data_IF_807068526573
#
_entry.id   IF_807068526573
#
_cell.length_a   1.000
_cell.length_b   1.000
_cell.length_c   1.000
_cell.angle_alpha   90.00
_cell.angle_beta   90.00
_cell.angle_gamma   90.00
#
_symmetry.space_group_name_H-M   'P 1'
#
loop_
_entity.id
_entity.type
_entity.pdbx_description
1 polymer ?
#
# COMPACT_ATOMS: atom_id res chain seq x y z
N UNK A 1 -47.66 1.15 27.52
CA UNK A 1 -45.96 0.23 28.16
C UNK A 1 -45.91 -0.92 27.09
N UNK A 2 -46.55 -1.32 26.00
CA UNK A 2 -45.62 -2.04 24.90
C UNK A 2 -45.04 -1.40 24.45
N UNK A 3 -45.00 -0.08 23.36
CA UNK A 3 -44.82 0.92 22.29
C UNK A 3 -42.88 1.07 23.55
N UNK A 4 -42.96 1.29 24.47
CA UNK A 4 -41.79 2.45 25.41
C UNK A 4 -40.73 0.87 25.38
N UNK A 5 -41.01 -0.28 25.84
CA UNK A 5 -40.27 -1.01 26.14
C UNK A 5 -39.67 -1.42 24.80
N UNK A 6 -40.07 -1.49 23.63
CA UNK A 6 -39.75 -2.02 22.30
C UNK A 6 -38.74 -0.78 22.14
N UNK A 7 -38.90 0.15 22.33
CA UNK A 7 -37.74 1.53 22.10
C UNK A 7 -36.62 1.41 22.90
N UNK A 8 -36.64 0.59 24.24
CA UNK A 8 -35.82 1.12 24.94
C UNK A 8 -34.65 -0.63 24.63
N UNK A 9 -35.62 -1.56 24.01
CA UNK A 9 -35.07 -2.72 24.20
C UNK A 9 -34.34 -2.40 22.42
N UNK A 10 -34.80 -1.46 21.37
CA UNK A 10 -34.04 -1.08 20.22
C UNK A 10 -33.26 -0.59 20.93
N UNK A 11 -32.92 0.75 21.52
CA UNK A 11 -31.46 1.60 21.53
C UNK A 11 -30.94 0.46 22.33
N UNK A 12 -31.16 -0.35 23.40
CA UNK A 12 -29.57 -1.12 24.01
C UNK A 12 -29.24 -2.41 23.00
N UNK A 13 -29.80 -2.48 21.98
CA UNK A 13 -29.62 -3.08 20.87
C UNK A 13 -28.67 -2.73 19.66
N UNK A 14 -29.26 -1.35 19.70
CA UNK A 14 -28.08 -0.25 19.00
C UNK A 14 -26.76 -0.09 19.90
N UNK A 15 -27.02 0.09 21.32
CA UNK A 15 -25.78 0.65 21.96
C UNK A 15 -24.87 -0.56 22.19
N UNK A 16 -25.49 -2.41 22.64
CA UNK A 16 -24.07 -3.46 22.37
C UNK A 16 -23.69 -3.89 21.12
N UNK A 17 -24.09 -3.12 19.93
CA UNK A 17 -23.66 -3.28 18.09
C UNK A 17 -22.53 -2.24 17.85
N UNK A 18 -22.26 -1.36 18.37
CA UNK A 18 -21.27 -0.67 18.56
C UNK A 18 -19.88 -0.46 19.32
N UNK A 19 -19.30 -1.71 19.71
CA UNK A 19 -18.54 -1.51 20.67
C UNK A 19 -17.33 -2.21 19.88
N UNK A 20 -17.22 -3.05 18.97
CA UNK A 20 -15.95 -3.51 18.33
C UNK A 20 -15.63 -2.44 17.25
N UNK A 21 -14.55 -2.03 17.77
CA UNK A 21 -13.50 -0.91 16.43
C UNK A 21 -12.76 -2.00 16.39
N UNK A 22 -12.54 -2.07 15.26
CA UNK A 22 -11.25 -3.32 14.94
C UNK A 22 -10.27 -2.26 14.35
N UNK A 23 -9.00 -2.08 14.56
CA UNK A 23 -8.09 -1.15 13.87
C UNK A 23 -7.42 -1.66 12.98
N UNK A 24 -7.52 -1.24 11.96
CA UNK A 24 -6.89 -1.71 10.86
C UNK A 24 -5.70 -1.39 10.58
N UNK A 25 -4.52 -1.72 9.21
CA UNK A 25 -3.60 -1.20 8.88
C UNK A 25 -3.77 -0.37 7.68
N UNK A 26 -3.62 0.62 7.20
CA UNK A 26 -3.34 1.51 6.21
C UNK A 26 -3.44 0.43 4.66
N UNK A 27 -3.94 0.67 3.80
CA UNK A 27 -3.48 0.27 2.68
C UNK A 27 -4.22 1.12 1.48
N UNK A 28 -3.22 1.08 0.27
CA UNK A 28 -3.31 1.60 -0.74
C UNK A 28 -4.13 1.11 -2.02
N UNK A 29 -4.62 1.33 -2.57
CA UNK A 29 -5.65 0.96 -4.01
C UNK A 29 -4.62 0.65 -4.79
N UNK A 30 -3.80 1.54 -5.06
CA UNK A 30 -2.39 1.24 -5.94
C UNK A 30 -1.30 0.49 -5.25
N UNK A 31 -1.60 -0.66 -4.67
CA UNK A 31 -0.57 -1.78 -3.88
C UNK A 31 0.78 -2.19 -4.57
N UNK A 32 0.69 -2.15 -5.64
CA UNK A 32 1.72 -2.29 -6.47
C UNK A 32 2.55 -1.21 -6.76
N UNK A 33 1.99 0.17 -6.42
CA UNK A 33 2.98 1.49 -6.16
C UNK A 33 3.58 1.70 -4.80
N UNK A 34 3.61 0.66 -3.95
CA UNK A 34 3.42 0.42 -2.37
C UNK A 34 4.29 -1.23 -2.19
N UNK A 35 5.36 -1.47 -3.08
CA UNK A 35 5.49 -2.89 -3.03
C UNK A 35 6.12 -3.13 -1.55
N UNK A 36 7.09 -2.56 -1.02
CA UNK A 36 7.45 -3.07 0.61
C UNK A 36 6.54 -2.96 1.90
N UNK A 37 5.13 -2.27 1.81
CA UNK A 37 4.22 -2.52 2.35
C UNK A 37 2.98 -3.33 2.03
N UNK A 38 3.56 -4.33 0.61
CA UNK A 38 2.47 -5.17 0.45
C UNK A 38 3.44 -6.69 0.58
N UNK A 39 4.54 -6.77 0.63
CA UNK A 39 5.75 -7.87 1.15
C UNK A 39 6.79 -7.46 1.13
N UNK A 40 7.82 -7.46 2.44
CA UNK A 40 9.43 -7.17 2.25
C UNK A 40 10.34 -8.04 1.26
N UNK A 41 9.53 -9.17 0.32
CA UNK A 41 10.64 -9.94 -0.56
C UNK A 41 10.16 -9.09 -1.62
N UNK A 42 9.43 -8.59 -1.70
CA UNK A 42 9.39 -7.99 -2.88
C UNK A 42 10.25 -7.07 -3.15
N UNK A 43 11.17 -6.12 -2.53
CA UNK A 43 12.84 -5.98 -2.50
C UNK A 43 13.35 -6.35 -3.41
N UNK A 44 13.91 -5.02 -4.26
CA UNK A 44 14.94 -5.24 -5.33
C UNK A 44 14.37 -6.82 -6.45
N UNK A 45 13.10 -7.04 -6.36
CA UNK A 45 12.73 -8.11 -6.41
C UNK A 45 12.41 -8.17 -8.06
N UNK A 46 11.41 -7.34 -8.55
CA UNK A 46 10.75 -6.71 -9.91
C UNK A 46 11.85 -5.73 -10.40
N UNK A 47 12.47 -4.78 -9.78
CA UNK A 47 13.43 -3.87 -10.77
C UNK A 47 14.91 -3.70 -9.58
N UNK A 48 15.94 -3.50 -10.38
CA UNK A 48 17.20 -3.07 -10.10
C UNK A 48 16.95 -1.80 -8.85
N UNK A 49 16.58 -1.20 -8.94
CA UNK A 49 16.42 0.37 -7.79
C UNK A 49 15.17 0.48 -7.88
N UNK A 50 14.46 1.00 -7.01
CA UNK A 50 12.56 1.21 -7.20
C UNK A 50 12.73 2.45 -5.95
N UNK A 51 11.95 3.47 -6.24
CA UNK A 51 11.75 4.66 -5.51
C UNK A 51 9.88 4.91 -5.70
N UNK A 52 9.66 5.22 -4.37
CA UNK A 52 7.92 5.09 -4.64
C UNK A 52 7.99 6.39 -3.79
N UNK A 53 6.56 7.35 -4.10
CA UNK A 53 5.57 7.98 -3.41
C UNK A 53 4.57 8.01 -3.59
N UNK A 54 3.82 7.69 -2.29
CA UNK A 54 2.33 7.35 -2.67
C UNK A 54 1.66 8.79 -1.52
N UNK A 55 0.52 9.30 -1.88
CA UNK A 55 -0.47 10.66 -1.43
C UNK A 55 -2.03 9.71 -1.54
N UNK A 56 -2.48 9.66 -0.46
CA UNK A 56 -4.06 9.11 -0.59
C UNK A 56 -4.51 10.07 0.56
N UNK A 57 -5.84 10.13 -0.39
CA UNK A 57 -7.00 11.25 0.30
C UNK A 57 -8.53 10.61 0.46
N UNK A 58 -8.93 10.39 1.58
CA UNK A 58 -10.03 9.06 1.76
C UNK A 58 -11.13 10.06 2.69
N UNK A 59 -12.12 10.05 2.05
CA UNK A 59 -13.85 10.60 2.89
C UNK A 59 -14.17 11.87 3.48
N UNK A 60 -13.19 12.79 2.20
CA UNK A 60 -13.63 14.13 2.33
C UNK A 60 -15.03 14.69 2.82
N UNK A 61 -16.03 14.01 2.20
CA UNK A 61 -16.92 14.36 2.56
C UNK A 61 -17.60 14.11 3.70
N UNK A 62 -17.05 12.87 4.90
CA UNK A 62 -18.16 12.62 6.18
C UNK A 62 -17.19 13.48 7.00
N UNK A 63 -16.27 14.19 7.06
CA UNK A 63 -15.93 14.94 8.11
C UNK A 63 -14.10 15.51 8.22
N UNK A 64 -13.51 15.19 8.67
CA UNK A 64 -11.80 15.29 9.00
C UNK A 64 -11.35 14.10 7.63
N UNK A 65 -10.58 14.47 6.60
CA UNK A 65 -10.52 13.33 6.05
C UNK A 65 -9.15 12.46 6.20
N UNK A 66 -8.95 11.32 5.85
CA UNK A 66 -8.07 10.18 6.27
C UNK A 66 -6.98 10.76 5.15
N UNK A 67 -5.72 11.13 5.38
CA UNK A 67 -4.55 11.38 4.53
C UNK A 67 -3.23 11.01 5.14
N UNK A 68 -2.97 9.89 3.98
CA UNK A 68 -1.91 9.22 4.07
C UNK A 68 -1.10 9.20 3.47
N UNK A 69 0.47 9.55 3.49
CA UNK A 69 1.52 10.01 2.57
C UNK A 69 2.64 8.53 3.27
N UNK A 70 3.36 8.09 1.66
CA UNK A 70 4.21 7.23 2.13
C UNK A 70 5.54 7.36 1.11
N UNK A 71 6.57 6.78 1.44
CA UNK A 71 7.81 7.07 0.56
C UNK A 71 8.81 5.24 1.29
N UNK A 72 8.98 4.93 -0.22
CA UNK A 72 9.55 3.70 -0.36
C UNK A 72 10.96 3.17 -1.10
N UNK A 73 12.17 2.99 -0.95
CA UNK A 73 13.17 2.95 -1.56
C UNK A 73 13.84 1.15 -1.13
N UNK A 74 13.75 0.69 -2.55
CA UNK A 74 14.42 -0.65 -2.53
C UNK A 74 15.47 -0.82 -3.82
N UNK A 75 16.57 -1.48 -3.31
CA UNK A 75 16.90 -2.11 -4.17
C UNK A 75 18.22 -3.43 -4.29
N UNK A 76 18.72 -3.60 -5.45
CA UNK A 76 19.30 -5.10 -5.28
C UNK A 76 20.59 -4.16 -5.33
N UNK A 77 21.41 -4.84 -4.36
CA UNK A 77 23.00 -4.65 -3.78
C UNK A 77 24.03 -5.61 -4.89
N UNK A 78 23.90 -6.85 -5.54
CA UNK A 78 24.19 -7.17 -6.86
C UNK A 78 24.24 -6.85 -7.65
N UNK A 79 25.17 -6.48 -8.27
CA UNK A 79 24.71 -5.76 -10.33
C UNK A 79 25.27 -6.98 -11.24
N UNK A 80 26.22 -8.15 -10.53
CA UNK A 80 26.39 -9.44 -11.55
C UNK A 80 25.34 -10.14 -11.68
N UNK A 81 25.36 -10.49 -12.66
CA UNK A 81 24.02 -11.27 -13.18
C UNK A 81 24.21 -13.41 -13.60
N UNK A 82 25.81 -12.72 -12.89
CA UNK A 82 26.13 -14.77 -12.95
C UNK A 82 25.85 -15.59 -11.21
N UNK A 83 25.32 -14.77 -10.51
CA UNK A 83 25.14 -15.02 -9.46
C UNK A 83 24.11 -15.72 -9.32
N UNK A 84 24.10 -17.37 -8.07
CA UNK A 84 22.94 -18.11 -7.64
C UNK A 84 22.15 -17.15 -7.17
N UNK A 85 22.23 -15.81 -6.23
CA UNK A 85 21.25 -15.38 -5.87
C UNK A 85 21.74 -13.38 -5.37
N UNK A 86 20.97 -13.12 -4.84
CA UNK A 86 21.55 -11.34 -4.48
C UNK A 86 20.95 -11.08 -3.20
N UNK A 87 21.18 -10.36 -2.71
CA UNK A 87 21.04 -9.48 -1.67
C UNK A 87 19.97 -8.10 -2.00
N UNK A 88 19.20 -8.18 -1.07
CA UNK A 88 18.43 -6.65 -1.67
C UNK A 88 18.29 -5.71 0.03
N UNK A 89 18.36 -4.56 -0.13
CA UNK A 89 17.46 -3.52 1.01
C UNK A 89 16.65 -3.20 0.64
N UNK A 90 15.79 -2.50 1.30
CA UNK A 90 14.58 -1.16 1.30
C UNK A 90 14.14 -0.60 2.36
N UNK A 91 13.60 0.49 2.08
CA UNK A 91 13.43 0.97 3.51
C UNK A 91 12.13 2.03 3.46
N UNK A 92 11.22 1.92 3.81
CA UNK A 92 9.89 2.62 3.91
C UNK A 92 9.27 3.47 4.80
N UNK A 93 8.80 4.46 4.71
CA UNK A 93 7.81 5.19 5.93
C UNK A 93 6.38 5.73 5.40
N UNK A 94 5.79 5.69 6.21
CA UNK A 94 4.42 6.39 5.80
C UNK A 94 4.16 7.00 7.25
N UNK A 95 3.29 7.94 6.95
CA UNK A 95 2.82 8.82 7.87
C UNK A 95 0.91 8.86 7.63
N UNK A 96 0.15 8.16 8.62
CA UNK A 96 -1.19 8.61 8.38
C UNK A 96 -2.04 9.16 9.50
N UNK A 97 -2.88 10.14 9.19
CA UNK A 97 -3.36 11.07 9.97
C UNK A 97 -5.56 10.67 9.86
N UNK A 98 -5.73 10.97 10.84
CA UNK A 98 -7.41 10.29 10.41
C UNK A 98 -8.05 11.43 11.69
N UNK A 99 -9.38 12.17 11.13
CA UNK A 99 -10.37 12.37 11.90
C UNK A 99 -9.39 13.96 12.95
N UNK A 100 -10.99 14.46 13.29
CA UNK A 100 -10.28 15.77 14.14
C UNK A 100 -9.54 15.40 15.46
N UNK A 101 -9.51 14.37 16.16
CA UNK A 101 -8.23 14.42 16.76
C UNK A 101 -7.02 14.33 16.21
N UNK A 102 -7.04 14.16 14.86
CA UNK A 102 -5.72 14.31 14.21
C UNK A 102 -4.99 12.79 14.52
N UNK A 103 -5.78 11.59 14.72
CA UNK A 103 -5.18 10.52 15.30
C UNK A 103 -4.13 10.16 14.23
N UNK A 104 -3.29 10.04 14.70
CA UNK A 104 -2.02 9.53 13.46
C UNK A 104 -1.27 7.98 13.96
N UNK A 105 -0.47 8.02 12.95
CA UNK A 105 0.35 6.21 12.74
C UNK A 105 1.17 7.05 12.00
N UNK A 106 2.62 6.40 12.55
CA UNK A 106 3.91 6.82 11.73
C UNK A 106 4.84 5.96 11.95
N UNK A 107 5.15 5.34 10.79
CA UNK A 107 5.84 3.65 10.93
C UNK A 107 6.99 4.24 9.72
N UNK A 108 8.26 3.39 10.16
CA UNK A 108 9.11 3.41 9.73
C UNK A 108 9.96 2.47 9.81
N UNK A 109 10.07 1.08 8.44
CA UNK A 109 10.46 -0.23 8.31
C UNK A 109 11.93 -0.39 7.35
N UNK A 110 12.54 -0.87 7.98
CA UNK A 110 14.28 -1.51 7.21
C UNK A 110 13.70 -2.73 6.63
N UNK A 111 14.06 -3.29 5.35
CA UNK A 111 14.00 -4.87 4.77
C UNK A 111 15.34 -5.38 4.53
N UNK A 112 15.54 -6.14 5.24
CA UNK A 112 16.69 -6.71 4.05
C UNK A 112 16.06 -7.99 3.92
N UNK A 113 16.27 -8.64 2.72
CA UNK A 113 16.20 -10.05 1.59
C UNK A 113 16.86 -10.69 0.77
N UNK A 114 16.76 -11.65 0.48
CA UNK A 114 17.98 -12.85 -0.24
C UNK A 114 17.05 -13.29 -1.12
N UNK A 115 17.65 -13.46 -2.34
CA UNK A 115 16.66 -14.01 -3.74
C UNK A 115 17.39 -15.12 -4.02
N UNK A 116 17.24 -16.17 -4.33
CA UNK A 116 17.97 -17.33 -4.69
C UNK A 116 17.53 -17.98 -6.27
N UNK A 117 18.26 -18.04 -7.31
CA UNK A 117 17.67 -18.40 -8.67
C UNK A 117 17.61 -19.53 -8.63
N UNK A 118 16.34 -20.68 -8.47
CA UNK A 118 16.02 -21.91 -8.96
C UNK A 118 16.45 -22.34 -10.05
N UNK A 119 16.52 -21.42 -10.85
CA UNK A 119 16.60 -21.42 -12.77
C UNK A 119 16.66 -20.19 -13.12
N UNK A 120 16.71 -20.34 -14.58
CA UNK A 120 17.00 -19.00 -15.41
C UNK A 120 16.38 -17.81 -15.33
N UNK A 121 14.90 -18.45 -15.32
CA UNK A 121 13.42 -17.70 -14.76
C UNK A 121 13.02 -17.68 -13.95
N UNK A 122 13.28 -18.53 -13.15
CA UNK A 122 12.65 -18.23 -11.36
C UNK A 122 13.65 -18.28 -10.53
N UNK A 123 13.14 -17.38 -9.48
CA UNK A 123 13.62 -16.63 -8.15
C UNK A 123 12.87 -16.79 -6.95
N UNK A 124 12.94 -17.48 -6.29
CA UNK A 124 12.80 -17.41 -4.75
C UNK A 124 12.97 -16.38 -4.17
N UNK A 125 12.47 -15.62 -3.16
CA UNK A 125 13.20 -14.60 -2.25
C UNK A 125 12.09 -14.84 -0.97
N UNK A 126 13.41 -14.48 0.20
CA UNK A 126 12.65 -14.23 1.70
C UNK A 126 13.17 -12.71 1.83
N UNK A 127 12.72 -12.02 2.74
CA UNK A 127 12.77 -11.14 3.30
C UNK A 127 12.53 -10.80 4.82
N UNK A 128 13.22 -10.19 5.72
CA UNK A 128 12.90 -9.66 6.70
C UNK A 128 12.74 -7.88 7.05
N UNK A 129 11.83 -7.01 8.01
CA UNK A 129 11.45 -6.26 7.84
C UNK A 129 11.05 -5.52 9.40
N UNK A 130 12.48 -5.17 10.13
CA UNK A 130 12.22 -4.63 11.40
C UNK A 130 11.89 -3.07 10.97
N UNK A 131 10.96 -2.92 12.24
CA UNK A 131 10.72 -1.28 11.94
C UNK A 131 10.03 -0.90 13.32
N UNK A 132 9.43 0.26 13.47
CA UNK A 132 9.03 1.29 14.52
C UNK A 132 7.90 1.70 14.30
N UNK A 133 6.71 1.69 14.65
CA UNK A 133 6.06 2.99 14.50
C UNK A 133 5.51 3.83 15.32
N UNK A 134 4.95 5.03 15.71
CA UNK A 134 4.47 5.50 16.61
C UNK A 134 3.30 5.96 16.73
N UNK A 135 2.10 5.51 17.50
CA UNK A 135 0.69 6.43 17.56
C UNK A 135 0.67 7.70 18.06
N UNK A 136 -0.38 9.01 18.03
CA UNK A 136 -0.44 10.05 18.54
C UNK A 136 -1.39 10.29 18.45
N UNK A 137 -2.36 10.80 19.29
CA UNK A 137 -3.38 11.35 19.20
C UNK A 137 -3.84 12.67 20.00
N UNK A 138 -4.62 13.75 19.34
CA UNK A 138 -4.70 14.97 20.19
C UNK A 138 -6.01 15.51 20.43
N UNK A 139 -5.95 15.44 22.04
CA UNK A 139 -7.12 15.85 22.33
C UNK A 139 -7.63 17.61 22.60
N UNK A 140 -6.30 18.39 22.05
CA UNK A 140 -6.82 19.40 22.35
C UNK A 140 -7.64 19.91 21.34
N UNK A 141 -8.62 20.67 21.37
CA UNK A 141 -9.21 21.81 20.72
C UNK A 141 -10.95 20.77 20.50
N UNK A 142 -10.88 19.52 20.97
CA UNK A 142 -12.59 18.45 20.59
C UNK A 142 -13.11 19.06 21.80
N UNK A 143 -14.34 19.01 21.02
CA UNK A 143 -15.57 19.49 21.57
C UNK A 143 -16.56 18.34 22.28
N UNK A 144 -16.52 18.34 23.42
CA UNK A 144 -17.13 16.72 24.08
C UNK A 144 -18.63 17.30 25.08
N UNK A 145 -19.43 16.25 24.74
CA UNK A 145 -21.08 16.25 25.33
C UNK A 145 -21.15 16.73 26.00
N UNK A 146 -20.20 16.58 27.25
CA UNK A 146 -20.37 17.03 28.81
C UNK A 146 -19.80 18.97 28.89
N UNK A 147 -19.20 19.22 27.73
CA UNK A 147 -19.10 20.47 27.83
C UNK A 147 -20.03 21.40 27.47
N UNK A 148 -21.43 20.73 26.91
CA UNK A 148 -22.50 21.47 26.68
C UNK A 148 -23.49 21.83 27.86
N UNK A 149 -23.95 22.86 28.18
CA UNK A 149 -24.68 23.43 29.08
C UNK A 149 -26.27 23.00 29.35
N UNK A 150 -26.21 22.77 27.80
CA UNK A 150 -28.02 22.29 27.41
C UNK A 150 -28.43 23.38 26.10
N UNK A 151 -28.02 24.60 26.10
CA UNK A 151 -27.77 25.49 25.38
C UNK A 151 -27.02 26.15 24.47
N UNK A 152 -25.84 26.25 24.95
CA UNK A 152 -24.59 26.08 23.61
C UNK A 152 -23.25 25.31 24.86
N UNK A 153 -22.10 25.59 23.98
CA UNK A 153 -20.78 24.75 24.00
C UNK A 153 -20.06 25.72 25.07
N UNK A 154 -19.55 25.11 26.07
CA UNK A 154 -18.84 26.00 26.95
C UNK A 154 -17.28 25.26 27.55
N UNK A 155 -16.23 25.58 26.49
CA UNK A 155 -15.04 25.19 27.16
C UNK A 155 -14.29 25.08 28.45
N UNK A 156 -15.15 26.01 29.41
CA UNK A 156 -14.52 26.18 30.82
C UNK A 156 -15.19 25.03 31.54
N UNK A 157 -16.31 24.29 31.30
CA UNK A 157 -17.06 22.99 31.61
C UNK A 157 -15.95 21.87 31.75
N UNK A 158 -15.96 20.88 32.28
CA UNK A 158 -15.02 19.77 32.83
C UNK A 158 -15.15 18.72 31.60
N UNK A 159 -14.45 18.11 30.21
CA UNK A 159 -14.67 17.70 29.76
C UNK A 159 -14.82 16.11 30.36
N UNK A 160 -14.48 15.71 31.63
CA UNK A 160 -14.50 14.36 31.75
C UNK A 160 -13.41 13.40 30.88
N UNK A 161 -12.58 13.77 29.56
CA UNK A 161 -11.97 13.06 28.73
C UNK A 161 -10.31 13.42 29.63
N UNK A 162 -9.72 12.56 28.81
CA UNK A 162 -8.00 12.48 29.49
C UNK A 162 -7.76 14.06 28.50
N UNK A 163 -7.00 14.90 28.92
CA UNK A 163 -6.53 15.91 28.24
C UNK A 163 -5.23 15.88 27.55
N UNK A 164 -4.94 17.13 26.52
CA UNK A 164 -3.85 17.09 26.15
C UNK A 164 -3.50 16.29 25.04
N UNK A 165 -1.90 15.88 24.42
CA UNK A 165 -1.47 15.28 23.47
C UNK A 165 -0.66 13.51 23.91
N UNK A 166 -1.40 12.55 23.55
CA UNK A 166 -0.69 11.10 23.87
C UNK A 166 0.12 11.19 22.76
N UNK A 167 1.24 9.97 23.08
CA UNK A 167 1.50 9.34 22.28
C UNK A 167 2.62 7.89 22.25
N UNK A 168 2.53 7.14 21.62
CA UNK A 168 3.74 5.87 21.69
C UNK A 168 4.29 4.91 20.75
N UNK A 169 5.64 5.03 21.04
CA UNK A 169 6.52 4.05 20.28
C UNK A 169 6.45 2.40 20.96
N UNK A 170 6.19 1.82 19.23
CA UNK A 170 7.05 0.19 19.25
C UNK A 170 7.69 0.07 18.42
N UNK A 171 8.02 -1.21 18.20
CA UNK A 171 8.84 -1.65 17.47
C UNK A 171 7.95 -3.14 16.67
N UNK A 172 8.53 -3.51 15.92
CA UNK A 172 7.46 -4.34 15.14
C UNK A 172 8.62 -5.01 13.88
N UNK A 173 8.38 -6.21 13.62
CA UNK A 173 8.65 -7.42 12.76
C UNK A 173 7.89 -7.72 11.88
N UNK A 174 8.02 -7.84 10.37
CA UNK A 174 7.64 -8.41 9.31
C UNK A 174 8.65 -9.28 8.39
N UNK A 175 7.82 -10.17 7.88
CA UNK A 175 8.51 -11.17 7.02
C UNK A 175 7.80 -11.23 5.80
N UNK A 176 8.87 -11.99 4.84
CA UNK A 176 8.11 -12.54 3.74
C UNK A 176 8.91 -13.22 2.57
N UNK A 177 8.08 -13.78 1.88
CA UNK A 177 8.36 -14.84 0.71
C UNK A 177 7.70 -14.38 -0.62
N UNK A 178 8.48 -14.65 -1.56
CA UNK A 178 7.82 -14.25 -3.09
C UNK A 178 8.79 -15.11 -4.03
N UNK A 179 7.85 -15.52 -5.00
CA UNK A 179 8.52 -16.57 -6.05
C UNK A 179 8.42 -15.14 -6.98
N UNK A 180 9.65 -15.15 -7.56
CA UNK A 180 9.53 -14.74 -9.50
C UNK A 180 9.69 -15.34 -10.74
N UNK A 181 8.77 -14.96 -11.37
CA UNK A 181 9.06 -15.50 -13.06
C UNK A 181 9.20 -14.67 -14.03
N UNK A 182 10.67 -14.72 -14.73
CA UNK A 182 10.50 -13.51 -15.41
C UNK A 182 11.25 -14.30 -16.85
N UNK A 183 10.55 -14.16 -17.70
CA UNK A 183 11.02 -15.19 -19.06
C UNK A 183 12.18 -14.43 -19.84
N UNK A 184 12.55 -13.35 -19.48
CA UNK A 184 13.71 -12.70 -20.40
C UNK A 184 14.81 -12.25 -19.56
N UNK A 185 15.92 -11.99 -20.35
CA UNK A 185 17.27 -12.62 -20.30
C UNK A 185 17.49 -10.73 -19.39
N UNK A 186 17.16 -10.55 -18.28
CA UNK A 186 17.56 -9.24 -17.96
C UNK A 186 16.52 -8.51 -16.99
N UNK A 187 16.75 -7.43 -15.96
CA UNK A 187 15.80 -6.82 -15.24
C UNK A 187 14.70 -6.42 -15.93
N UNK A 188 13.19 -6.32 -15.31
CA UNK A 188 11.87 -5.85 -16.03
C UNK A 188 12.14 -4.66 -16.79
N UNK A 189 12.03 -4.55 -17.98
CA UNK A 189 11.77 -3.29 -18.63
C UNK A 189 10.62 -3.11 -18.98
N UNK A 190 10.57 -2.20 -18.83
CA UNK A 190 8.85 -1.32 -18.80
C UNK A 190 8.43 -1.52 -20.23
N UNK A 191 9.38 -1.97 -21.27
CA UNK A 191 9.24 -1.39 -22.93
C UNK A 191 9.27 -3.39 -23.61
N UNK A 192 9.49 -4.12 -22.73
CA UNK A 192 9.39 -5.57 -23.77
C UNK A 192 7.94 -6.07 -23.67
N UNK A 193 7.71 -6.31 -24.81
CA UNK A 193 6.02 -6.60 -25.03
C UNK A 193 5.85 -8.02 -25.20
N UNK A 194 7.24 -8.28 -25.52
CA UNK A 194 7.04 -10.39 -25.54
C UNK A 194 7.25 -10.74 -24.46
N UNK A 195 7.49 -10.60 -23.11
CA UNK A 195 7.69 -10.84 -22.00
C UNK A 195 6.64 -11.38 -20.79
N UNK A 196 6.73 -12.77 -20.47
CA UNK A 196 5.64 -13.08 -19.34
C UNK A 196 6.19 -12.73 -18.04
N UNK A 197 6.11 -11.92 -17.02
CA UNK A 197 6.26 -11.87 -16.22
C UNK A 197 5.48 -12.48 -15.01
N UNK A 198 5.62 -12.57 -14.18
CA UNK A 198 4.92 -13.58 -12.93
C UNK A 198 5.43 -13.26 -11.55
N UNK A 199 4.27 -12.64 -10.39
CA UNK A 199 4.93 -13.19 -8.91
C UNK A 199 3.95 -13.40 -8.08
N UNK A 200 3.80 -14.40 -7.48
CA UNK A 200 2.95 -14.49 -6.06
C UNK A 200 3.99 -14.28 -4.95
N UNK A 201 3.51 -14.48 -3.35
CA UNK A 201 4.10 -13.45 -2.24
C UNK A 201 3.13 -14.32 -1.10
N UNK A 202 4.04 -14.24 -0.66
CA UNK A 202 3.01 -14.72 0.98
C UNK A 202 4.18 -14.06 1.99
N UNK A 203 2.92 -12.52 2.98
CA UNK A 203 3.85 -11.94 4.00
C UNK A 203 3.27 -11.80 5.14
N UNK A 204 3.83 -11.70 6.53
CA UNK A 204 3.44 -11.65 7.93
C UNK A 204 3.87 -10.48 8.46
N UNK A 205 2.89 -9.61 9.31
CA UNK A 205 3.08 -8.25 9.86
C UNK A 205 2.97 -8.47 11.28
N UNK A 206 3.43 -7.75 12.06
CA UNK A 206 3.00 -7.13 13.42
C UNK A 206 3.55 -9.04 13.88
N UNK A 207 4.69 -9.66 13.71
CA UNK A 207 4.91 -10.77 14.26
C UNK A 207 5.56 -10.55 15.77
N UNK A 208 5.44 -9.11 16.57
CA UNK A 208 5.97 -9.11 17.66
C UNK A 208 4.76 -8.97 18.29
N UNK A 209 3.53 -9.00 18.04
CA UNK A 209 2.15 -8.51 18.40
C UNK A 209 2.10 -7.01 19.59
N UNK A 210 3.18 -6.07 19.00
CA UNK A 210 3.36 -5.44 20.03
C UNK A 210 1.67 -3.88 20.52
N UNK A 211 1.55 -4.05 22.07
CA UNK A 211 0.56 -3.37 22.57
C UNK A 211 0.64 -2.17 21.90
N UNK A 212 -1.18 -2.39 21.69
CA UNK A 212 -1.42 -0.67 20.74
C UNK A 212 -2.63 -0.12 21.59
N UNK A 213 -2.55 0.23 22.75
CA UNK A 213 -3.42 1.22 23.77
C UNK A 213 -2.60 2.69 24.03
N UNK A 214 -3.35 3.34 24.16
CA UNK A 214 -3.23 4.78 25.12
C UNK A 214 -3.88 4.74 26.33
N UNK A 215 -4.71 4.02 26.62
CA UNK A 215 -5.26 3.96 28.34
C UNK A 215 -4.80 2.83 29.15
N UNK A 216 -3.87 2.12 28.32
CA UNK A 216 -2.50 1.31 29.23
C UNK A 216 -3.61 -0.09 29.12
N UNK A 217 -4.49 -0.38 28.27
CA UNK A 217 -5.29 -1.57 27.89
C UNK A 217 -4.01 -2.82 27.40
N UNK A 218 -4.27 -4.06 27.60
CA UNK A 218 -3.15 -5.38 27.02
C UNK A 218 -3.56 -5.56 25.65
N UNK A 219 -4.70 -4.68 25.39
CA UNK A 219 -4.69 -4.87 23.63
C UNK A 219 -3.45 -4.66 22.93
N UNK A 220 -3.41 -6.12 22.03
CA UNK A 220 -2.12 -6.01 20.96
C UNK A 220 -3.00 -5.79 19.94
N UNK A 221 -1.97 -5.50 18.71
CA UNK A 221 -1.84 -5.47 17.42
C UNK A 221 -2.14 -6.71 17.05
N UNK A 222 -2.63 -7.20 16.16
CA UNK A 222 -3.07 -8.43 15.43
C UNK A 222 -2.03 -8.68 14.61
N UNK A 223 -1.47 -9.73 14.75
CA UNK A 223 -0.81 -10.03 13.02
C UNK A 223 -1.46 -9.83 11.60
N UNK A 224 -0.83 -9.70 10.90
CA UNK A 224 -1.44 -9.08 9.46
C UNK A 224 -0.64 -10.25 8.40
N UNK A 225 -1.73 -10.93 7.90
CA UNK A 225 -1.32 -12.09 6.95
C UNK A 225 -1.39 -11.74 5.78
N UNK A 226 -0.75 -11.44 4.78
CA UNK A 226 -0.71 -11.02 3.68
C UNK A 226 -1.04 -12.05 2.16
N UNK A 227 -1.57 -12.44 1.43
CA UNK A 227 -1.01 -13.18 -0.15
C UNK A 227 -1.06 -12.66 -1.21
N UNK A 228 -0.31 -12.14 -2.51
CA UNK A 228 -0.59 -11.19 -3.23
C UNK A 228 0.02 -12.15 -4.47
N UNK A 229 -0.44 -11.77 -5.41
CA UNK A 229 0.00 -12.32 -7.34
C UNK A 229 -0.06 -11.26 -8.16
N UNK A 230 0.58 -11.27 -9.12
CA UNK A 230 0.54 -10.54 -10.23
C UNK A 230 1.07 -11.53 -11.34
N UNK A 231 0.33 -10.61 -13.11
CA UNK A 231 0.73 -11.48 -13.70
C UNK A 231 1.07 -10.32 -14.62
N UNK A 232 2.40 -10.27 -15.81
CA UNK A 232 1.82 -9.57 -17.41
C UNK A 232 2.53 -9.91 -18.21
N UNK A 233 1.45 -10.03 -19.42
CA UNK A 233 1.30 -10.61 -20.64
C UNK A 233 1.12 -10.15 -21.58
N UNK A 234 1.90 -10.11 -22.68
CA UNK A 234 1.61 -9.08 -23.97
C UNK A 234 0.41 -9.97 -24.97
N UNK A 235 -0.23 -9.20 -25.12
CA UNK A 235 -1.38 -10.05 -26.26
C UNK A 235 -1.05 -10.35 -27.60
N UNK A 236 -0.75 -11.22 -27.71
CA UNK A 236 0.53 -11.34 -28.91
C UNK A 236 1.48 -10.52 -29.52
N UNK A 237 1.66 -10.26 -30.90
CA UNK A 237 2.20 -9.00 -31.41
C UNK A 237 1.93 -7.75 -31.47
N UNK A 238 0.78 -7.57 -30.43
CA UNK A 238 0.40 -6.12 -30.27
C UNK A 238 1.37 -5.13 -29.42
N UNK A 239 0.84 -4.06 -29.41
CA UNK A 239 1.27 -3.17 -28.31
C UNK A 239 0.90 -3.11 -27.41
N UNK A 240 -0.13 -3.87 -27.04
CA UNK A 240 -0.87 -3.87 -25.49
C UNK A 240 -0.19 -4.70 -24.34
N UNK A 241 -0.56 -5.18 -23.28
CA UNK A 241 -0.09 -6.09 -22.74
C UNK A 241 -1.57 -6.27 -21.16
N UNK A 242 -1.78 -7.04 -21.02
CA UNK A 242 -2.78 -7.26 -19.67
C UNK A 242 -1.30 -7.86 -18.40
N UNK A 243 -1.99 -6.85 -17.42
CA UNK A 243 -1.36 -6.84 -15.92
C UNK A 243 -2.23 -7.21 -15.44
N UNK A 244 -3.21 -8.82 -14.89
CA UNK A 244 -4.09 -9.01 -14.02
C UNK A 244 -3.43 -9.19 -12.75
N UNK A 245 -3.60 -8.51 -11.29
CA UNK A 245 -3.09 -8.61 -10.00
C UNK A 245 -4.45 -8.74 -8.97
N UNK A 246 -3.70 -9.45 -8.21
CA UNK A 246 -4.66 -9.93 -6.84
C UNK A 246 -3.57 -9.55 -5.43
N UNK A 247 -4.79 -8.92 -4.45
CA UNK A 247 -4.33 -8.86 -3.45
C UNK A 247 -5.09 -9.24 -2.00
N UNK A 248 -4.67 -10.20 -0.82
CA UNK A 248 -5.72 -10.69 -0.26
C UNK A 248 -4.92 -10.50 1.25
N UNK A 249 -5.32 -9.43 2.59
CA UNK A 249 -5.17 -9.68 3.85
C UNK A 249 -5.90 -9.88 5.02
N UNK A 250 -5.60 -10.76 6.09
CA UNK A 250 -6.53 -11.06 7.26
C UNK A 250 -5.32 -10.06 8.13
N UNK A 251 -6.32 -9.38 9.25
CA UNK A 251 -5.79 -8.60 9.95
C UNK A 251 -6.81 -8.72 11.27
N UNK A 252 -6.76 -9.72 12.36
CA UNK A 252 -7.67 -10.13 12.93
C UNK A 252 -8.89 -10.53 12.30
N UNK A 253 -9.79 -9.76 12.74
CA UNK A 253 -11.23 -10.21 12.49
C UNK A 253 -11.23 -9.46 10.85
N UNK A 254 -10.60 -8.19 10.77
CA UNK A 254 -10.34 -7.85 9.26
C UNK A 254 -9.80 -8.81 8.61
N UNK A 255 -10.76 -8.23 6.94
CA UNK A 255 -10.10 -8.76 5.92
C UNK A 255 -10.70 -8.40 4.83
N UNK A 256 -9.62 -8.35 3.61
CA UNK A 256 -9.98 -7.69 2.34
C UNK A 256 -9.51 -8.41 1.04
N UNK A 257 -10.33 -8.50 -0.07
CA UNK A 257 -9.74 -8.99 -0.97
C UNK A 257 -9.87 -8.22 -2.37
N UNK A 258 -8.99 -7.59 -2.88
CA UNK A 258 -8.78 -6.59 -3.90
C UNK A 258 -7.97 -7.66 -5.28
N UNK A 259 -8.56 -7.55 -6.35
CA UNK A 259 -7.94 -7.84 -7.29
C UNK A 259 -8.68 -7.07 -8.37
N UNK A 260 -8.29 -7.42 -10.46
CA UNK A 260 -8.42 -6.37 -10.82
C UNK A 260 -6.90 -6.89 -11.82
N UNK A 261 -7.20 -5.83 -13.40
CA UNK A 261 -6.58 -5.95 -14.09
C UNK A 261 -6.10 -4.21 -14.89
N UNK A 262 -5.00 -4.13 -14.86
CA UNK A 262 -4.46 -3.19 -15.83
C UNK A 262 -4.20 -3.71 -17.34
N UNK A 263 -4.55 -2.62 -18.28
CA UNK A 263 -4.13 -2.94 -19.95
C UNK A 263 -3.06 -1.79 -20.03
N UNK A 264 -1.98 -2.51 -20.64
CA UNK A 264 -0.39 -1.51 -20.50
C UNK A 264 -0.86 -1.17 -22.17
N UNK A 265 -0.54 0.03 -22.69
CA UNK A 265 -0.85 0.40 -24.16
C UNK A 265 0.39 0.65 -24.20
N UNK A 266 1.28 0.37 -25.36
CA UNK A 266 3.13 0.82 -25.32
C UNK A 266 2.65 1.92 -26.31
N UNK A 267 3.04 3.25 -26.14
CA UNK A 267 3.25 4.17 -26.69
C UNK A 267 4.48 4.42 -27.65
N UNK A 268 5.97 4.42 -26.92
CA UNK A 268 6.88 4.81 -27.50
C UNK A 268 7.74 3.24 -27.60
N UNK A 269 8.37 2.97 -27.98
CA UNK A 269 9.98 1.82 -27.73
C UNK A 269 11.32 2.98 -27.19
N UNK A 270 11.75 2.36 -26.52
CA UNK A 270 13.11 3.01 -26.91
C UNK A 270 13.85 1.95 -28.23
N UNK A 271 14.72 3.53 -28.34
CA UNK A 271 15.58 3.99 -29.61
C UNK A 271 17.03 2.94 -29.35
N UNK A 272 16.98 1.31 -29.81
CA UNK A 272 18.08 0.99 -29.59
C UNK A 272 19.42 1.45 -30.46
N UNK A 273 19.51 2.34 -31.22
CA UNK A 273 20.90 3.27 -31.43
C UNK A 273 21.14 4.56 -31.71
N UNK A 274 20.08 5.33 -31.15
CA UNK A 274 20.30 7.06 -31.08
C UNK A 274 19.89 7.13 -29.87
N UNK A 275 19.60 6.31 -28.60
CA UNK A 275 19.26 6.85 -27.30
C UNK A 275 18.32 8.20 -27.23
N UNK A 276 17.63 8.64 -28.38
CA UNK A 276 16.92 9.92 -27.80
C UNK A 276 15.45 9.67 -28.15
N UNK A 277 15.33 8.36 -28.10
CA UNK A 277 13.35 7.90 -27.26
C UNK A 277 14.06 7.24 -26.25
N UNK A 278 12.84 7.53 -25.21
CA UNK A 278 12.45 6.94 -24.61
C UNK A 278 11.24 6.50 -24.64
N UNK A 279 11.43 4.98 -23.67
CA UNK A 279 9.79 4.54 -23.16
C UNK A 279 9.10 4.74 -23.04
N UNK A 280 7.61 4.80 -23.37
CA UNK A 280 6.90 5.00 -22.60
C UNK A 280 5.24 4.55 -22.90
N UNK A 281 5.04 4.02 -22.12
CA UNK A 281 3.51 3.36 -21.94
C UNK A 281 2.54 3.88 -21.17
N UNK A 282 1.19 3.93 -21.39
CA UNK A 282 -0.49 4.22 -20.52
C UNK A 282 -0.92 2.87 -19.90
N UNK A 283 -1.47 2.99 -19.21
CA UNK A 283 -2.12 1.44 -18.26
C UNK A 283 -3.44 2.28 -18.16
N UNK A 284 -4.35 1.71 -18.32
CA UNK A 284 -5.87 1.77 -18.06
C UNK A 284 -7.06 0.08 -17.67
N UNK A 285 -7.13 0.38 -16.19
CA UNK A 285 -7.90 -0.42 -15.71
C UNK A 285 -8.90 -0.40 -14.48
N UNK A 286 -9.36 -1.29 -14.20
CA UNK A 286 -10.15 -1.47 -12.84
C UNK A 286 -9.70 -2.63 -11.94
N UNK A 287 -9.89 -2.22 -10.55
CA UNK A 287 -10.42 -3.33 -9.15
C UNK A 287 -10.93 -3.19 -8.91
N UNK A 288 -11.36 -4.15 -8.40
CA UNK A 288 -12.85 -4.78 -7.04
C UNK A 288 -11.91 -4.74 -5.75
N UNK A 289 -12.55 -4.12 -5.02
CA UNK A 289 -12.47 -4.28 -3.13
C UNK A 289 -13.66 -5.26 -2.90
N UNK A 290 -12.96 -6.45 -2.30
CA UNK A 290 -15.07 -6.98 -2.26
C UNK A 290 -15.58 -6.14 -1.03
N UNK A 291 -16.66 -5.99 -1.07
CA UNK A 291 -18.03 -5.52 -0.30
C UNK A 291 -17.64 -3.83 0.10
N UNK A 292 -16.25 -3.34 -0.31
CA UNK A 292 -15.89 -2.11 -0.33
C UNK A 292 -15.78 -1.10 -1.33
N UNK A 293 -15.54 -1.15 -2.23
CA UNK A 293 -15.47 -0.42 -3.38
C UNK A 293 -14.82 -0.60 -5.11
N UNK A 294 -15.19 -0.30 -6.12
CA UNK A 294 -14.64 -0.60 -6.63
C UNK A 294 -13.65 1.02 -7.08
N UNK A 295 -12.57 0.57 -7.76
CA UNK A 295 -11.20 1.62 -8.16
C UNK A 295 -10.97 1.73 -9.58
N UNK A 296 -11.07 2.80 -10.19
CA UNK A 296 -10.71 2.70 -11.15
C UNK A 296 -8.69 3.63 -11.19
N UNK A 297 -8.09 2.83 -11.91
CA UNK A 297 -6.87 3.12 -12.21
C UNK A 297 -6.20 3.85 -13.10
N UNK A 298 -5.48 4.60 -13.45
CA UNK A 298 -4.78 4.86 -14.86
C UNK A 298 -3.11 5.18 -14.14
N UNK A 299 -2.44 4.85 -14.82
CA UNK A 299 -0.92 4.84 -14.90
C UNK A 299 0.01 5.28 -16.56
N UNK A 300 0.90 6.32 -16.51
CA UNK A 300 2.00 6.88 -17.00
C UNK A 300 3.18 6.82 -17.08
N UNK A 301 3.82 6.02 -17.57
CA UNK A 301 5.10 5.28 -17.57
C UNK A 301 6.21 6.61 -18.51
N UNK A 302 7.39 6.79 -18.37
CA UNK A 302 8.04 7.43 -19.34
C UNK A 302 9.51 7.11 -18.74
N UNK A 303 10.46 7.04 -19.21
CA UNK A 303 11.79 6.85 -18.86
C UNK A 303 12.14 6.36 -17.83
N UNK A 304 11.34 5.26 -17.16
CA UNK A 304 11.73 4.72 -16.05
C UNK A 304 10.60 5.48 -14.58
N UNK A 305 10.20 6.16 -14.75
CA UNK A 305 8.87 7.16 -14.17
C UNK A 305 7.84 6.74 -14.34
N UNK A 306 7.20 6.65 -13.57
CA UNK A 306 5.49 6.05 -13.74
C UNK A 306 4.78 7.17 -12.56
N UNK A 307 3.57 7.47 -13.16
CA UNK A 307 2.55 8.84 -12.73
C UNK A 307 1.57 7.64 -12.29
N UNK A 308 0.80 7.66 -11.31
CA UNK A 308 -0.30 6.48 -11.10
C UNK A 308 -1.51 7.60 -10.51
N UNK A 309 -2.47 7.10 -10.70
CA UNK A 309 -3.51 7.75 -10.59
C UNK A 309 -4.91 6.76 -10.05
N UNK A 310 -5.36 7.08 -9.08
CA UNK A 310 -6.45 5.73 -8.87
C UNK A 310 -7.97 6.73 -8.02
N UNK A 311 -8.79 6.52 -8.16
CA UNK A 311 -10.40 6.86 -7.86
C UNK A 311 -11.11 6.12 -7.04
N UNK A 312 -11.09 5.62 -6.14
CA UNK A 312 -12.26 4.86 -5.35
C UNK A 312 -13.86 4.97 -5.37
N UNK A 313 -14.83 4.19 -5.68
CA UNK A 313 -16.09 4.30 -5.89
C UNK A 313 -16.53 3.90 -4.24
N UNK A 314 -17.01 4.29 -3.34
CA UNK A 314 -17.65 3.16 -2.36
C UNK A 314 -19.15 2.56 -3.25
N UNK A 315 -18.71 1.16 -2.61
CA UNK A 315 -19.81 0.45 -2.94
C UNK A 315 -20.53 -0.11 -1.76
N UNK A 316 -19.85 -0.47 -0.61
CA UNK A 316 -19.98 -0.64 0.51
C UNK A 316 -21.31 0.55 1.13
N UNK A 317 -21.81 0.29 2.71
CA UNK A 317 -22.83 0.84 3.22
C UNK A 317 -22.64 2.55 3.72
N UNK A 318 -21.27 2.45 3.51
CA UNK A 318 -20.46 4.04 3.53
C UNK A 318 -20.76 4.87 1.93
N UNK A 319 -21.57 4.17 1.17
CA UNK A 319 -22.10 4.78 -0.41
C UNK A 319 -23.01 6.06 0.21
N UNK A 320 -23.95 5.50 1.33
CA UNK A 320 -24.99 6.66 1.63
C UNK A 320 -24.44 8.15 2.49
N UNK A 321 -23.30 7.56 3.27
CA UNK A 321 -22.61 8.71 4.25
C UNK A 321 -22.04 9.66 2.98
N UNK A 322 -21.00 8.75 2.35
CA UNK A 322 -19.99 9.36 1.32
C UNK A 322 -20.44 10.14 -0.15
N UNK A 323 -21.79 9.76 -0.42
CA UNK A 323 -22.44 10.25 -1.85
C UNK A 323 -22.23 9.00 -3.02
N UNK A 324 -21.11 7.96 -2.69
CA UNK A 324 -20.23 6.89 -3.32
C UNK A 324 -18.90 7.70 -3.74
N UNK A 325 -18.58 8.97 -3.17
CA UNK A 325 -17.17 9.13 -3.46
C UNK A 325 -16.06 8.46 -2.36
N UNK A 326 -15.40 7.47 -2.66
CA UNK A 326 -14.55 6.69 -1.64
C UNK A 326 -12.98 7.56 -1.68
N UNK A 327 -12.34 7.20 -2.01
CA UNK A 327 -10.43 8.13 -2.06
C UNK A 327 -10.06 8.43 -3.11
N UNK A 328 -9.12 9.40 -3.11
CA UNK A 328 -8.16 9.96 -4.37
C UNK A 328 -6.90 8.95 -4.05
N UNK A 329 -5.89 8.77 -4.66
CA UNK A 329 -4.58 8.03 -4.77
C UNK A 329 -3.60 8.93 -6.19
N UNK A 330 -3.08 9.32 -5.47
CA UNK A 330 -1.71 9.68 -6.48
C UNK A 330 -0.76 9.05 -6.03
N UNK A 331 0.69 8.73 -6.87
CA UNK A 331 1.49 7.61 -6.77
C UNK A 331 2.84 8.28 -7.74
N UNK A 332 3.87 8.08 -7.48
CA UNK A 332 4.70 8.29 -8.41
C UNK A 332 6.21 7.08 -7.95
N UNK A 333 6.17 6.39 -9.08
CA UNK A 333 7.70 5.65 -9.15
C UNK A 333 8.50 5.90 -9.80
N UNK A 334 9.45 5.81 -9.36
CA UNK A 334 11.06 5.78 -10.25
C UNK A 334 11.62 4.26 -10.18
N UNK A 335 11.93 4.00 -11.41
CA UNK A 335 12.97 2.50 -11.32
C UNK A 335 13.83 2.32 -12.27
N UNK A 336 15.19 1.92 -12.02
CA UNK A 336 15.93 2.22 -13.07
C UNK A 336 16.47 0.35 -13.11
N UNK A 337 16.94 0.56 -14.72
CA UNK A 337 18.13 -1.25 -14.06
C UNK A 337 19.30 -0.83 -13.37
N UNK A 338 20.11 -2.01 -13.16
CA UNK A 338 21.20 -2.29 -12.76
C UNK A 338 22.08 -2.82 -13.66
N UNK A 339 21.44 -3.20 -14.83
CA UNK A 339 22.34 -3.52 -16.07
C UNK A 339 23.06 -2.27 -16.82
N UNK A 340 24.20 -2.41 -16.44
CA UNK A 340 25.54 -1.34 -17.34
C UNK A 340 24.81 -1.92 -18.33
N UNK A 341 24.67 -1.37 -19.48
CA UNK A 341 24.61 -1.38 -21.07
C UNK A 341 26.54 -0.79 -20.79
N UNK A 342 26.90 -1.73 -21.42
CA UNK A 342 28.63 -1.40 -21.37
C UNK A 342 28.18 -0.02 -22.37
N UNK A 343 28.80 1.53 -21.97
CA UNK A 343 29.01 2.56 -22.84
C UNK A 343 29.54 1.92 -24.30
N UNK A 344 28.62 2.43 -25.49
CA UNK A 344 29.40 1.99 -26.82
C UNK A 344 30.51 3.05 -26.56
N UNK A 345 32.07 2.58 -25.82
CA UNK A 345 32.95 3.11 -26.52
C UNK A 345 33.12 3.06 -27.89
N UNK A 346 32.85 4.41 -28.05
CA UNK A 346 32.97 4.84 -29.52
C UNK A 346 34.42 5.42 -29.51
N UNK A 347 35.06 3.78 -29.86
CA UNK A 347 36.29 4.13 -30.07
C UNK A 347 36.23 4.93 -31.76
N UNK A 348 36.66 6.00 -31.80
CA UNK A 348 37.27 6.80 -32.29
C UNK A 348 38.32 6.39 -33.34
N UNK A 349 38.48 5.73 -34.52
CA UNK A 349 38.87 6.06 -35.68
C UNK A 349 38.33 5.97 -37.14
#
# INVERSE_FOLDING_TARGET
MKSSMKRVLVSVFCVMGSLVSFSQDIHFSQFDMAPLQQNPALAGALYGVQATINYKDQWRTIGAPYKTFAVGYDMRLTKKRNTNGYVALGAHVFSDKAGDSKMGTTQGNFTLGYHVKLDKNNTLGAAIQPGFFQRNVNFNGLQWGNQFDGMHYDASLSSGEMGGSQAFTKYDVGAGLLWSFNNTDGDIHVTDNHDINAHAGFSVYHITTPKYSFLGSQEELYMKFVVHGGLTKSLGDSKVAINPSFFYYRQGPAQEIYFGALFRFLLTQDSKFTGFKSASAFYLGGYYRTRDAVTLRMMYEYAGWGFGLSYDVNTSSLKEATNTRGGLELSLRLVTSLSNKPGSNHSRY
#
